data_IF_128486319866
#
_entry.id   IF_128486319866
#
_cell.length_a   1.000
_cell.length_b   1.000
_cell.length_c   1.000
_cell.angle_alpha   90.00
_cell.angle_beta   90.00
_cell.angle_gamma   90.00
#
_symmetry.space_group_name_H-M   'P 1'
#
loop_
_entity.id
_entity.type
_entity.pdbx_description
1 polymer ?
#
# COMPACT_ATOMS: atom_id res chain seq x y z
N UNK A 1 22.60 -11.67 13.41
CA UNK A 1 23.52 -10.40 12.98
C UNK A 1 22.90 -10.18 11.30
N UNK A 2 21.88 -9.26 10.87
CA UNK A 2 21.71 -8.99 9.36
C UNK A 2 21.41 -7.71 9.86
N UNK A 3 22.59 -6.77 10.09
CA UNK A 3 22.82 -5.36 9.74
C UNK A 3 22.63 -5.25 8.85
N UNK A 4 21.49 -4.50 7.88
CA UNK A 4 21.53 -3.77 6.93
C UNK A 4 22.13 -2.40 6.78
N UNK A 5 23.38 -2.44 6.50
CA UNK A 5 23.94 -1.47 6.11
C UNK A 5 23.65 -0.46 5.38
N UNK A 6 22.86 -0.78 4.50
CA UNK A 6 21.93 0.48 3.29
C UNK A 6 20.86 0.98 3.41
N UNK A 7 20.05 0.53 4.67
CA UNK A 7 18.65 0.73 5.05
C UNK A 7 18.68 2.14 4.50
N UNK A 8 17.80 2.74 3.61
CA UNK A 8 17.40 4.01 3.48
C UNK A 8 16.99 5.08 4.52
N UNK A 9 16.96 5.15 5.48
CA UNK A 9 16.44 5.35 6.85
C UNK A 9 16.23 6.93 6.54
N UNK A 10 16.48 7.86 6.22
CA UNK A 10 16.58 8.89 5.42
C UNK A 10 15.59 9.20 4.18
N UNK A 11 14.66 7.76 3.48
CA UNK A 11 13.95 7.90 2.50
C UNK A 11 12.63 8.14 3.02
N UNK A 12 12.10 9.53 2.50
CA UNK A 12 10.94 9.73 2.86
C UNK A 12 9.93 9.49 1.32
N UNK A 13 10.34 10.12 0.49
CA UNK A 13 9.32 9.17 -0.68
C UNK A 13 9.93 8.46 -1.99
N UNK A 14 9.02 7.56 -2.37
CA UNK A 14 9.69 6.30 -3.13
C UNK A 14 8.56 6.75 -4.18
N UNK A 15 9.02 6.21 -5.74
CA UNK A 15 8.15 6.23 -6.94
C UNK A 15 8.86 5.05 -7.49
N UNK A 16 8.31 3.86 -7.78
CA UNK A 16 8.15 2.65 -8.60
C UNK A 16 7.25 2.77 -9.48
N UNK A 17 6.41 3.92 -9.66
CA UNK A 17 4.75 4.13 -10.77
C UNK A 17 5.64 3.80 -12.14
N UNK A 18 4.80 2.96 -12.84
CA UNK A 18 4.86 2.70 -14.60
C UNK A 18 6.15 1.62 -15.05
N UNK A 19 6.17 0.97 -13.89
CA UNK A 19 7.15 -1.03 -13.66
C UNK A 19 6.13 -1.81 -14.35
N UNK A 20 6.61 -2.95 -13.66
CA UNK A 20 6.08 -4.73 -14.22
C UNK A 20 6.10 -5.18 -12.71
N UNK A 21 5.93 -4.38 -11.69
CA UNK A 21 5.91 -5.26 -10.16
C UNK A 21 4.66 -6.08 -10.10
N UNK A 22 5.04 -7.31 -9.84
CA UNK A 22 3.65 -7.69 -8.97
C UNK A 22 2.96 -8.30 -8.18
N UNK A 23 4.16 -7.48 -6.71
CA UNK A 23 4.02 -6.84 -5.73
C UNK A 23 4.66 -5.98 -4.69
N UNK A 24 4.21 -5.77 -3.82
CA UNK A 24 4.99 -4.99 -3.37
C UNK A 24 6.82 -5.13 -2.98
N UNK A 25 7.60 -4.52 -2.70
CA UNK A 25 9.12 -4.74 -2.43
C UNK A 25 8.94 -5.02 -0.97
N UNK A 26 9.47 -6.26 -0.45
CA UNK A 26 9.70 -6.50 0.49
C UNK A 26 11.04 -6.00 1.77
N UNK A 27 10.55 -5.30 2.64
CA UNK A 27 11.66 -4.29 3.25
C UNK A 27 11.69 -3.21 3.03
N UNK A 28 10.36 -2.54 2.79
CA UNK A 28 10.20 -0.84 2.46
C UNK A 28 10.87 -0.20 3.96
N UNK A 29 11.26 1.03 3.39
CA UNK A 29 11.88 1.62 4.69
C UNK A 29 10.96 2.95 5.20
N UNK A 30 10.59 1.90 7.04
CA UNK A 30 9.86 2.50 7.58
C UNK A 30 9.34 4.25 7.89
N UNK A 31 10.57 5.05 6.99
CA UNK A 31 10.64 6.76 7.12
C UNK A 31 9.60 7.40 5.87
N UNK A 32 9.88 6.18 5.27
CA UNK A 32 8.67 6.67 4.16
C UNK A 32 7.42 7.28 4.55
N UNK A 33 7.05 8.07 3.50
CA UNK A 33 6.00 9.37 4.08
C UNK A 33 4.62 9.22 2.96
N UNK A 34 5.85 9.23 1.62
CA UNK A 34 5.10 9.35 0.44
C UNK A 34 5.49 7.78 -0.76
N UNK A 35 4.50 6.90 -0.93
CA UNK A 35 4.93 6.12 -1.61
C UNK A 35 3.69 5.87 -2.96
N UNK A 36 4.38 5.56 -3.93
CA UNK A 36 3.77 5.49 -5.00
C UNK A 36 3.90 4.26 -6.16
N UNK A 37 3.38 3.51 -6.21
CA UNK A 37 3.21 1.82 -7.40
C UNK A 37 2.52 1.77 -8.18
N UNK A 38 1.77 3.23 -8.53
CA UNK A 38 1.20 3.57 -9.27
C UNK A 38 1.56 2.60 -10.67
N UNK A 39 0.06 2.13 -11.53
CA UNK A 39 0.59 1.51 -12.85
C UNK A 39 1.71 0.75 -13.13
N UNK A 40 1.05 -0.42 -12.24
CA UNK A 40 1.86 -1.75 -12.43
C UNK A 40 1.17 -2.76 -12.69
N UNK A 41 1.25 -3.91 -12.00
CA UNK A 41 0.87 -5.46 -11.75
C UNK A 41 0.55 -5.76 -10.87
N UNK A 42 0.45 -5.28 -9.47
CA UNK A 42 0.28 -6.01 -8.61
C UNK A 42 -1.09 -5.98 -8.02
N UNK A 43 -1.84 -7.61 -7.60
CA UNK A 43 -2.83 -8.79 -7.34
C UNK A 43 -3.08 -8.46 -6.00
N UNK A 44 -1.94 -8.64 -4.87
CA UNK A 44 -1.94 -8.85 -3.66
C UNK A 44 -1.55 -7.63 -2.84
N UNK A 45 -2.09 -7.54 -1.62
CA UNK A 45 -0.89 -7.00 -0.63
C UNK A 45 -1.13 -7.88 0.51
N UNK A 46 0.21 -7.56 0.90
CA UNK A 46 0.77 -8.52 1.76
C UNK A 46 1.02 -7.30 2.80
N UNK A 47 -0.15 -7.56 4.08
CA UNK A 47 0.36 -7.49 5.74
C UNK A 47 1.87 -7.32 6.28
N UNK A 48 2.61 -7.90 5.51
CA UNK A 48 4.01 -7.79 6.07
C UNK A 48 5.13 -6.42 5.34
N UNK A 49 4.34 -6.35 4.47
CA UNK A 49 5.74 -5.52 3.53
C UNK A 49 4.36 -3.79 4.12
N UNK A 50 3.40 -3.83 4.37
CA UNK A 50 2.71 -2.38 4.62
C UNK A 50 2.60 -2.27 5.97
N UNK A 51 2.72 -3.11 6.82
CA UNK A 51 3.00 -3.14 8.27
C UNK A 51 3.74 -2.30 9.53
N UNK A 52 5.24 -2.15 7.97
CA UNK A 52 6.08 -1.42 8.98
C UNK A 52 6.21 0.15 8.17
N UNK A 53 5.35 0.39 7.43
CA UNK A 53 5.22 1.92 7.12
C UNK A 53 4.33 2.71 8.02
N UNK A 54 4.56 2.85 9.47
CA UNK A 54 4.02 3.64 10.01
C UNK A 54 4.21 4.76 9.75
N UNK A 55 4.92 5.43 9.21
CA UNK A 55 5.22 7.23 9.10
C UNK A 55 4.21 7.26 7.70
N UNK A 56 3.66 6.50 6.84
CA UNK A 56 3.38 6.44 5.33
C UNK A 56 1.91 7.54 5.50
N UNK A 57 1.70 8.94 4.86
CA UNK A 57 0.48 9.49 4.91
C UNK A 57 0.16 9.25 3.86
N UNK A 58 0.80 8.88 2.35
CA UNK A 58 0.31 8.74 1.24
C UNK A 58 0.56 7.63 0.56
N UNK A 59 -0.51 6.96 -0.17
CA UNK A 59 0.22 5.56 -0.63
C UNK A 59 -1.37 5.78 -2.01
N UNK A 60 -0.41 5.61 -3.40
CA UNK A 60 -0.58 5.42 -4.39
C UNK A 60 -0.67 4.24 -5.07
N UNK A 61 -1.52 3.23 -5.16
CA UNK A 61 -1.88 2.17 -5.46
C UNK A 61 -2.65 1.69 -6.72
N UNK A 62 -3.16 2.98 -7.08
CA UNK A 62 -3.93 3.05 -8.73
C UNK A 62 -3.29 2.06 -9.85
N UNK A 63 -4.27 1.60 -11.00
CA UNK A 63 -3.74 1.36 -12.26
C UNK A 63 -2.77 0.05 -11.69
N UNK A 64 -3.35 -1.18 -10.90
CA UNK A 64 -3.16 -1.84 -10.50
C UNK A 64 -4.00 -3.18 -10.96
N UNK A 65 -3.62 -4.65 -10.15
CA UNK A 65 -4.75 -6.05 -10.37
C UNK A 65 -5.32 -5.98 -9.19
N UNK A 66 -5.46 -5.08 -8.32
CA UNK A 66 -6.16 -5.80 -7.32
C UNK A 66 -7.17 -6.42 -6.87
N UNK A 67 -7.90 -7.37 -6.46
CA UNK A 67 -9.13 -7.76 -6.59
C UNK A 67 -9.94 -7.25 -5.23
N UNK A 68 -9.40 -7.15 -4.29
CA UNK A 68 -10.23 -6.56 -3.00
C UNK A 68 -8.46 -6.25 -1.87
N UNK A 69 -9.57 -5.94 -0.73
CA UNK A 69 -7.73 -5.57 0.03
C UNK A 69 -8.09 -6.18 1.48
N UNK A 70 -7.10 -6.98 1.70
CA UNK A 70 -7.42 -7.43 3.04
C UNK A 70 -8.06 -6.90 4.45
N UNK A 71 -8.62 -7.74 5.36
CA UNK A 71 -8.94 -7.11 6.25
C UNK A 71 -7.82 -6.38 7.48
N UNK A 72 -8.02 -5.55 7.61
CA UNK A 72 -6.56 -5.00 8.82
C UNK A 72 -5.70 -4.36 7.65
N UNK A 73 -5.72 -3.90 6.60
CA UNK A 73 -4.73 -4.01 5.38
C UNK A 73 -3.32 -2.75 5.67
N UNK A 74 -4.27 -1.53 6.89
CA UNK A 74 -3.88 -0.60 6.80
C UNK A 74 -3.61 -0.42 8.78
N UNK A 75 -4.03 -1.19 9.36
CA UNK A 75 -3.87 -0.99 10.62
C UNK A 75 -2.56 -1.00 10.80
N UNK A 76 -2.18 0.45 12.18
CA UNK A 76 -0.94 0.59 12.36
C UNK A 76 -0.61 1.88 11.70
N UNK A 77 -1.14 1.65 10.35
CA UNK A 77 -1.03 3.18 9.45
C UNK A 77 -1.55 4.54 10.08
N UNK A 78 -1.16 5.03 11.39
CA UNK A 78 -2.10 5.69 12.06
C UNK A 78 -1.66 7.06 11.26
N UNK A 79 -0.77 7.58 10.38
CA UNK A 79 -0.48 8.75 10.03
C UNK A 79 -1.21 8.91 8.37
N UNK A 80 -1.96 7.59 8.05
CA UNK A 80 -1.94 7.28 6.42
C UNK A 80 -3.29 8.57 6.32
N UNK A 81 -3.19 9.12 5.27
CA UNK A 81 -4.25 10.43 5.10
C UNK A 81 -4.71 10.17 3.89
N UNK A 82 -4.37 9.38 2.84
CA UNK A 82 -4.96 9.40 1.32
C UNK A 82 -4.28 8.10 0.65
N UNK A 83 -5.23 7.35 0.39
CA UNK A 83 -5.23 5.89 -0.59
C UNK A 83 -5.66 6.23 -1.78
N UNK A 84 -4.72 6.11 -2.95
CA UNK A 84 -5.72 6.33 -4.26
C UNK A 84 -5.56 4.43 -4.62
N UNK A 85 -6.61 4.19 -5.10
CA UNK A 85 -7.55 2.94 -5.38
C UNK A 85 -7.47 2.80 -6.60
N UNK A 86 -8.35 4.17 -7.32
CA UNK A 86 -8.72 3.26 -8.64
C UNK A 86 -8.15 2.79 -9.77
N UNK A 87 -8.77 2.29 -10.68
CA UNK A 87 -8.41 1.20 -11.72
C UNK A 87 -7.54 0.65 -10.94
N UNK A 88 -8.25 -0.50 -10.55
CA UNK A 88 -8.20 -1.53 -10.18
C UNK A 88 -9.12 -2.93 -10.55
N UNK A 89 -8.80 -4.27 -10.35
CA UNK A 89 -9.85 -5.36 -10.59
C UNK A 89 -10.75 -5.20 -9.43
N UNK A 90 -11.29 -4.56 -8.95
CA UNK A 90 -11.96 -4.93 -7.72
C UNK A 90 -13.70 -5.69 -7.67
N UNK A 91 -13.44 -6.72 -7.00
CA UNK A 91 -14.53 -7.68 -7.49
C UNK A 91 -15.50 -7.03 -6.51
N UNK A 92 -16.87 -7.00 -6.98
CA UNK A 92 -17.90 -6.72 -5.87
C UNK A 92 -18.54 -7.88 -5.15
N UNK A 93 -18.31 -8.15 -4.44
CA UNK A 93 -18.93 -9.48 -3.53
C UNK A 93 -19.86 -9.11 -2.70
N UNK A 94 -21.13 -8.79 -2.70
CA UNK A 94 -22.03 -8.53 -1.77
C UNK A 94 -22.22 -8.99 -0.58
N UNK A 95 -21.59 -9.76 0.17
CA UNK A 95 -21.73 -10.43 1.15
C UNK A 95 -20.43 -10.09 2.46
N UNK A 96 -19.54 -8.96 1.77
CA UNK A 96 -18.44 -8.37 2.67
C UNK A 96 -18.57 -7.28 2.81
N UNK A 97 -19.69 -6.50 3.10
CA UNK A 97 -19.96 -5.02 4.25
C UNK A 97 -19.11 -4.88 5.49
N UNK A 98 -17.81 -5.82 5.48
CA UNK A 98 -17.37 -5.10 6.85
C UNK A 98 -16.26 -4.39 6.74
N UNK A 99 -16.81 -2.79 5.71
CA UNK A 99 -15.69 -1.86 5.89
C UNK A 99 -15.90 -1.00 6.99
N UNK A 100 -15.73 -1.35 8.41
CA UNK A 100 -15.63 -0.26 9.42
C UNK A 100 -14.41 1.08 9.55
N UNK A 101 -14.09 1.84 8.05
CA UNK A 101 -13.42 2.23 7.56
C UNK A 101 -14.02 3.41 7.21
N UNK A 102 -13.88 4.67 7.59
CA UNK A 102 -14.58 5.93 6.66
C UNK A 102 -13.88 6.62 5.74
N UNK A 103 -12.51 6.34 5.41
CA UNK A 103 -11.42 6.88 4.72
C UNK A 103 -11.76 6.15 3.05
N UNK A 104 -13.23 5.22 2.94
CA UNK A 104 -13.51 4.31 1.60
C UNK A 104 -14.71 4.82 1.55
N UNK A 105 -15.25 5.83 1.55
CA UNK A 105 -16.86 6.10 1.60
C UNK A 105 -16.78 6.52 0.03
N UNK A 106 -15.67 6.70 -0.82
CA UNK A 106 -16.01 7.41 -2.35
C UNK A 106 -15.46 5.96 -3.41
N UNK A 107 -15.96 5.23 -3.22
CA UNK A 107 -15.95 4.34 -4.65
C UNK A 107 -16.67 5.50 -5.80
#
# INVERSE_FOLDING_TARGET
LTTCSFCLTRLRMLTLKGNRLSRLPPNLPSSLIHLDVSANCISTLDLSSLGALVNLQVLKINSNCLRSIPERAFDGMSRLRSVELANNQWVCECDILHFSNPLLSFL
#
